data_IF_330269434003
#
_entry.id   IF_330269434003
#
_cell.length_a   1.000
_cell.length_b   1.000
_cell.length_c   1.000
_cell.angle_alpha   90.00
_cell.angle_beta   90.00
_cell.angle_gamma   90.00
#
_symmetry.space_group_name_H-M   'P 1'
#
loop_
_entity.id
_entity.type
_entity.pdbx_description
1 polymer ?
#
# COMPACT_ATOMS: atom_id res chain seq x y z
N UNK A 1 27.57 -8.85 10.66
CA UNK A 1 26.03 -9.32 10.36
C UNK A 1 25.44 -7.64 9.75
N UNK A 2 24.94 -7.69 8.85
CA UNK A 2 24.76 -6.75 8.02
C UNK A 2 23.14 -6.18 8.94
N UNK A 3 22.37 -5.08 8.43
CA UNK A 3 21.03 -4.54 9.30
C UNK A 3 20.14 -5.81 8.52
N UNK A 4 19.94 -6.38 7.33
CA UNK A 4 18.86 -7.19 6.39
C UNK A 4 19.50 -8.89 7.43
N UNK A 5 20.64 -9.14 7.35
CA UNK A 5 21.19 -10.32 8.28
C UNK A 5 20.60 -10.49 9.50
N UNK A 6 20.39 -9.13 10.33
CA UNK A 6 19.50 -8.87 11.59
C UNK A 6 18.31 -9.40 11.98
N UNK A 7 17.64 -9.00 10.79
CA UNK A 7 16.15 -9.26 10.76
C UNK A 7 15.89 -10.67 10.60
N UNK A 8 16.49 -11.48 10.52
CA UNK A 8 16.83 -13.39 10.37
C UNK A 8 16.86 -13.34 11.93
N UNK A 9 16.80 -12.62 12.74
CA UNK A 9 16.95 -13.36 14.03
C UNK A 9 15.51 -12.37 14.91
N UNK A 10 14.45 -11.40 14.28
CA UNK A 10 13.59 -10.93 15.15
C UNK A 10 12.11 -12.06 14.99
N UNK A 11 11.59 -12.25 16.42
CA UNK A 11 10.46 -12.80 16.76
C UNK A 11 9.39 -12.87 15.44
N UNK A 12 9.26 -13.99 15.00
CA UNK A 12 8.04 -14.01 13.95
C UNK A 12 6.62 -14.22 14.57
N UNK A 13 5.58 -13.44 14.31
CA UNK A 13 4.24 -13.23 15.25
C UNK A 13 3.47 -14.35 15.22
N UNK A 14 3.57 -14.91 14.22
CA UNK A 14 2.52 -16.25 13.79
C UNK A 14 3.21 -17.45 14.46
N UNK A 15 4.91 -17.28 14.59
CA UNK A 15 5.24 -19.07 15.78
C UNK A 15 5.04 -18.29 17.22
N UNK A 16 4.85 -16.80 17.43
CA UNK A 16 5.20 -16.56 18.59
C UNK A 16 3.28 -16.64 19.28
N UNK A 17 2.40 -16.27 18.63
CA UNK A 17 0.98 -16.53 18.84
C UNK A 17 0.71 -17.89 19.70
N UNK A 18 0.76 -18.86 19.18
CA UNK A 18 0.29 -19.88 19.33
C UNK A 18 1.39 -20.69 21.01
N UNK A 19 2.18 -19.79 21.06
CA UNK A 19 2.34 -19.95 22.77
C UNK A 19 2.22 -19.23 23.76
N UNK A 20 1.50 -17.57 23.56
CA UNK A 20 0.90 -17.19 24.46
C UNK A 20 -0.15 -17.48 25.14
N UNK A 21 -0.18 -17.48 26.46
CA UNK A 21 -1.09 -17.89 27.53
C UNK A 21 -2.37 -16.66 27.64
N UNK A 22 -1.79 -16.04 27.22
CA UNK A 22 -3.19 -14.88 27.08
C UNK A 22 -4.33 -15.14 26.27
N UNK A 23 -5.68 -14.84 26.45
CA UNK A 23 -6.62 -14.63 25.71
C UNK A 23 -6.09 -13.55 24.42
N UNK A 24 -6.37 -14.24 23.36
CA UNK A 24 -6.12 -13.46 22.07
C UNK A 24 -7.75 -12.80 21.51
N UNK A 25 -7.56 -11.98 21.18
CA UNK A 25 -8.70 -11.09 20.78
C UNK A 25 -8.83 -10.40 19.46
N UNK A 26 -9.96 -9.89 18.60
CA UNK A 26 -9.74 -9.38 17.05
C UNK A 26 -10.45 -7.77 17.84
N UNK A 27 -9.68 -7.04 17.43
CA UNK A 27 -10.24 -5.63 17.19
C UNK A 27 -10.64 -5.51 15.55
N UNK A 28 -11.95 -5.50 15.38
CA UNK A 28 -12.39 -5.14 13.96
C UNK A 28 -13.30 -5.90 13.54
N UNK A 29 -13.87 -5.90 12.36
CA UNK A 29 -14.75 -6.94 11.91
C UNK A 29 -14.53 -6.56 10.10
N UNK A 30 -15.14 -8.07 9.40
CA UNK A 30 -14.95 -7.74 7.79
C UNK A 30 -13.73 -8.40 7.22
N UNK A 31 -12.92 -8.16 6.13
CA UNK A 31 -12.35 -9.02 5.15
C UNK A 31 -11.02 -9.30 6.08
N UNK A 32 -10.99 -8.09 6.69
CA UNK A 32 -9.45 -8.20 7.52
C UNK A 32 -9.29 -9.19 9.01
N UNK A 33 -10.51 -9.31 9.78
CA UNK A 33 -10.74 -9.81 10.59
C UNK A 33 -10.91 -11.27 10.25
N UNK A 34 -11.73 -11.85 8.93
CA UNK A 34 -11.69 -12.59 8.37
C UNK A 34 -10.33 -13.33 8.23
N UNK A 35 -9.40 -12.96 7.18
CA UNK A 35 -8.21 -13.67 6.89
C UNK A 35 -7.69 -13.88 8.50
N UNK A 36 -7.48 -13.25 8.97
CA UNK A 36 -6.63 -13.62 10.61
C UNK A 36 -7.75 -14.24 11.62
N UNK A 37 -8.48 -14.88 11.34
CA UNK A 37 -9.40 -15.59 11.79
C UNK A 37 -8.72 -17.04 11.03
N UNK A 38 -9.29 -17.05 9.58
CA UNK A 38 -8.66 -18.31 8.76
C UNK A 38 -7.49 -18.83 9.14
N UNK A 39 -6.27 -17.44 9.29
CA UNK A 39 -5.22 -17.60 9.60
C UNK A 39 -4.66 -18.70 11.28
N UNK A 40 -5.43 -17.93 12.15
CA UNK A 40 -5.25 -18.18 13.16
C UNK A 40 -5.73 -19.93 13.58
N UNK A 41 -7.29 -19.95 12.56
CA UNK A 41 -7.37 -21.82 12.66
C UNK A 41 -6.66 -22.56 12.50
N UNK A 42 -5.93 -22.11 11.03
CA UNK A 42 -4.88 -22.83 10.32
C UNK A 42 -3.65 -23.12 11.02
N UNK A 43 -3.37 -22.65 12.17
CA UNK A 43 -2.15 -22.47 12.91
C UNK A 43 -2.59 -23.23 14.67
N UNK A 44 -3.95 -23.59 14.69
CA UNK A 44 -4.28 -24.09 16.08
C UNK A 44 -4.59 -22.65 17.27
N UNK A 45 -4.14 -21.66 16.51
CA UNK A 45 -4.65 -20.45 17.84
C UNK A 45 -5.60 -20.12 17.73
N UNK A 46 -6.29 -20.34 19.21
CA UNK A 46 -7.50 -19.77 20.10
C UNK A 46 -8.27 -18.38 19.80
N UNK A 47 -8.80 -17.96 19.39
CA UNK A 47 -9.60 -16.78 19.71
C UNK A 47 -10.83 -16.63 20.67
N UNK A 48 -10.40 -15.84 21.38
CA UNK A 48 -11.30 -15.50 22.65
C UNK A 48 -12.73 -15.09 22.31
N UNK A 49 -12.30 -13.61 21.70
CA UNK A 49 -13.46 -12.92 21.29
C UNK A 49 -13.40 -11.84 19.98
N UNK A 50 -14.35 -11.08 19.94
CA UNK A 50 -14.21 -10.10 18.95
C UNK A 50 -15.05 -8.71 19.52
N UNK A 51 -14.11 -7.69 19.63
CA UNK A 51 -14.67 -6.29 19.67
C UNK A 51 -14.19 -5.39 18.60
N UNK A 52 -15.49 -4.59 18.98
CA UNK A 52 -15.51 -3.40 17.77
C UNK A 52 -15.26 -1.81 18.36
N UNK A 53 -14.89 -0.79 18.34
CA UNK A 53 -15.14 0.28 18.98
C UNK A 53 -17.11 0.83 19.29
N UNK A 54 -16.94 1.24 19.83
CA UNK A 54 -18.29 1.43 21.15
C UNK A 54 -19.67 1.68 19.49
N UNK A 55 -19.15 2.70 18.85
CA UNK A 55 -20.42 3.23 17.43
C UNK A 55 -20.82 2.23 16.77
N UNK A 56 -19.83 0.66 16.79
CA UNK A 56 -19.85 -0.30 15.50
C UNK A 56 -20.56 -1.25 16.49
N UNK A 57 -20.36 -1.52 17.82
CA UNK A 57 -21.13 -2.67 18.58
C UNK A 57 -23.36 -2.40 18.57
N UNK A 58 -24.08 -3.38 18.24
CA UNK A 58 -24.87 -3.04 17.89
C UNK A 58 -25.86 -4.88 18.07
N UNK A 59 -24.88 -5.20 19.40
CA UNK A 59 -25.02 -6.87 19.66
C UNK A 59 -25.29 -7.85 18.73
N UNK A 60 -24.48 -7.61 17.05
CA UNK A 60 -24.48 -8.05 16.46
C UNK A 60 -23.50 -9.42 16.88
N UNK A 61 -23.37 -10.55 15.73
CA UNK A 61 -22.62 -11.57 15.65
C UNK A 61 -21.54 -11.62 14.66
N UNK A 62 -20.31 -11.74 14.63
CA UNK A 62 -19.32 -12.23 13.39
C UNK A 62 -18.59 -13.59 13.69
N UNK A 63 -18.56 -14.40 12.89
CA UNK A 63 -18.15 -15.34 12.49
C UNK A 63 -17.90 -16.34 14.08
N UNK A 64 -19.80 -16.06 14.87
CA UNK A 64 -19.73 -17.18 15.63
C UNK A 64 -19.18 -16.62 17.05
N UNK A 65 -18.71 -15.03 16.65
CA UNK A 65 -18.22 -14.43 17.85
C UNK A 65 -19.33 -13.28 18.24
N UNK A 66 -20.36 -12.96 19.39
CA UNK A 66 -20.92 -12.18 19.92
C UNK A 66 -19.90 -10.79 19.82
N UNK A 67 -19.82 -9.57 19.22
CA UNK A 67 -19.41 -8.10 19.01
C UNK A 67 -19.44 -7.50 19.89
N UNK A 68 -18.43 -7.55 21.14
CA UNK A 68 -18.33 -6.57 22.25
C UNK A 68 -18.14 -5.46 22.08
N UNK A 69 -17.93 -4.54 23.18
CA UNK A 69 -16.80 -3.09 23.37
C UNK A 69 -15.48 -3.61 23.64
N UNK A 70 -14.64 -2.71 23.79
CA UNK A 70 -13.35 -2.80 24.43
C UNK A 70 -13.41 -2.59 26.01
N UNK A 71 -14.38 -2.12 26.33
CA UNK A 71 -14.71 -2.20 27.90
C UNK A 71 -15.19 -3.63 28.41
N UNK A 72 -16.33 -3.99 27.68
CA UNK A 72 -16.76 -5.46 28.34
C UNK A 72 -15.65 -6.62 28.13
N UNK A 73 -14.85 -6.49 27.13
CA UNK A 73 -13.89 -7.39 26.74
C UNK A 73 -12.88 -7.68 27.60
N UNK A 74 -12.45 -6.56 28.30
CA UNK A 74 -11.54 -6.12 29.46
C UNK A 74 -12.04 -6.20 30.68
N UNK A 75 -13.14 -6.15 31.32
CA UNK A 75 -13.91 -6.88 32.11
C UNK A 75 -14.74 -8.30 32.07
N UNK A 76 -14.40 -8.81 30.83
CA UNK A 76 -14.26 -10.22 31.45
C UNK A 76 -13.28 -10.84 31.20
N UNK A 77 -12.09 -10.59 30.86
CA UNK A 77 -10.90 -11.16 30.16
C UNK A 77 -9.72 -10.83 31.26
N UNK A 78 -9.70 -9.68 31.54
CA UNK A 78 -8.22 -8.41 32.38
C UNK A 78 -7.63 -8.96 30.80
N UNK A 79 -6.40 -9.16 31.27
CA UNK A 79 -5.28 -9.02 30.51
C UNK A 79 -5.41 -10.09 28.95
N UNK A 80 -4.95 -9.35 27.99
CA UNK A 80 -5.14 -10.56 26.39
C UNK A 80 -4.39 -9.68 25.96
N UNK A 81 -4.47 -10.21 24.33
CA UNK A 81 -3.32 -10.14 23.29
C UNK A 81 -4.96 -9.70 22.44
N UNK A 82 -4.15 -8.59 21.44
CA UNK A 82 -4.98 -7.79 20.79
C UNK A 82 -4.76 -7.90 19.58
N UNK A 83 -5.14 -8.41 18.66
CA UNK A 83 -5.21 -8.39 17.00
C UNK A 83 -5.72 -7.50 15.94
N UNK A 84 -5.56 -6.15 15.99
CA UNK A 84 -6.27 -5.46 14.78
C UNK A 84 -6.52 -5.60 13.67
N UNK A 85 -7.54 -5.89 12.84
CA UNK A 85 -7.83 -6.52 12.19
C UNK A 85 -8.84 -5.62 11.12
N UNK A 86 -8.79 -4.59 11.17
CA UNK A 86 -9.29 -3.15 9.68
C UNK A 86 -8.14 -2.41 9.44
N UNK A 87 -8.04 -1.64 8.38
CA UNK A 87 -7.23 -0.99 8.17
C UNK A 87 -7.54 0.33 8.13
N UNK A 88 -6.76 1.71 8.39
CA UNK A 88 -7.33 2.94 8.90
C UNK A 88 -5.72 4.09 8.06
N UNK A 89 -5.77 4.83 8.20
CA UNK A 89 -5.26 5.97 8.12
C UNK A 89 -5.77 7.94 9.13
N UNK A 90 -7.37 7.21 9.54
CA UNK A 90 -7.40 7.75 10.10
C UNK A 90 -7.29 8.14 11.56
N UNK A 91 -6.69 10.11 12.04
CA UNK A 91 -5.69 10.19 12.95
C UNK A 91 -6.24 9.89 14.63
N UNK A 92 -7.68 9.73 14.48
CA UNK A 92 -8.03 9.39 15.95
C UNK A 92 -8.28 7.90 15.76
N UNK A 93 -8.46 6.95 15.06
CA UNK A 93 -8.26 5.69 14.33
C UNK A 93 -6.61 5.32 15.16
N UNK A 94 -6.09 5.98 14.49
CA UNK A 94 -4.37 5.67 14.40
C UNK A 94 -4.28 5.70 15.89
N UNK A 95 -4.55 7.16 16.87
CA UNK A 95 -4.22 7.46 18.22
C UNK A 95 -4.92 6.30 18.98
N UNK A 96 -5.96 6.29 18.74
CA UNK A 96 -6.66 4.40 19.16
C UNK A 96 -5.59 3.70 19.14
N UNK A 97 -5.54 3.05 18.65
CA UNK A 97 -4.38 1.94 17.90
C UNK A 97 -2.88 1.88 19.00
N UNK A 98 -2.54 2.87 19.20
CA UNK A 98 -1.54 3.20 20.28
C UNK A 98 -1.69 2.94 21.50
N UNK A 99 -2.85 4.05 21.72
CA UNK A 99 -3.45 4.08 23.04
C UNK A 99 -3.84 2.79 23.56
N UNK A 100 -4.36 1.41 22.68
CA UNK A 100 -4.49 0.19 23.46
C UNK A 100 -3.47 -0.78 23.24
N UNK A 101 -2.07 -0.16 22.55
CA UNK A 101 -1.01 -0.95 22.23
C UNK A 101 -0.33 -0.84 23.89
N UNK A 102 -0.63 0.48 24.72
CA UNK A 102 -0.26 1.05 25.87
C UNK A 102 -0.96 -0.20 26.90
N UNK A 103 -2.06 -0.30 26.73
CA UNK A 103 -3.20 -1.14 27.97
C UNK A 103 -2.79 -2.38 28.20
N UNK A 104 -2.79 -3.31 26.69
CA UNK A 104 -2.68 -4.18 26.55
C UNK A 104 -1.72 -5.07 25.06
N UNK A 105 -1.23 -5.71 24.76
CA UNK A 105 -0.23 -6.76 24.02
C UNK A 105 -0.95 -6.32 22.75
N UNK A 106 -0.48 -6.19 22.21
CA UNK A 106 -1.20 -5.47 21.09
C UNK A 106 -0.78 -5.49 19.35
N UNK A 107 -0.91 -6.33 18.37
CA UNK A 107 -0.23 -6.30 17.39
C UNK A 107 -1.23 -5.98 16.25
N UNK A 108 -0.59 -5.39 14.96
CA UNK A 108 -1.60 -5.30 13.76
C UNK A 108 -1.04 -6.77 12.47
N UNK A 109 -1.59 -7.74 12.89
CA UNK A 109 -0.90 -8.95 11.98
C UNK A 109 -0.68 -8.36 10.57
N UNK A 110 0.57 -8.75 9.93
CA UNK A 110 1.08 -8.87 8.54
C UNK A 110 0.26 -9.54 7.77
N UNK A 111 -0.79 -9.79 6.58
CA UNK A 111 -1.10 -10.82 6.05
C UNK A 111 -0.90 -10.40 4.27
N UNK A 112 -0.11 -10.81 3.78
CA UNK A 112 -0.59 -10.79 1.60
C UNK A 112 -1.51 -10.43 1.45
N UNK A 113 -1.79 -9.48 0.40
CA UNK A 113 -3.04 -8.56 -0.45
C UNK A 113 -2.85 -10.12 -1.69
N UNK A 114 -3.89 -9.42 -2.16
CA UNK A 114 -4.05 -9.65 -3.94
C UNK A 114 -3.93 -11.46 -3.80
N UNK A 115 -4.57 -12.57 -2.70
CA UNK A 115 -4.53 -13.76 -2.96
C UNK A 115 -2.73 -14.20 -2.57
N UNK A 116 -1.97 -13.89 -3.07
CA UNK A 116 -0.55 -14.19 -2.36
C UNK A 116 -0.58 -14.99 -1.09
N UNK A 117 -0.29 -16.64 -1.26
CA UNK A 117 -0.09 -17.30 0.11
C UNK A 117 1.08 -17.28 1.23
N UNK A 118 2.09 -16.30 0.43
CA UNK A 118 3.58 -16.31 1.03
C UNK A 118 3.35 -15.36 2.53
N UNK A 119 3.68 -15.52 2.98
CA UNK A 119 4.11 -14.66 4.66
C UNK A 119 5.56 -14.14 4.42
N UNK A 120 6.05 -12.94 4.73
CA UNK A 120 7.40 -12.46 5.18
C UNK A 120 7.64 -13.42 6.42
N UNK A 121 8.04 -14.23 6.52
CA UNK A 121 9.53 -14.87 7.37
C UNK A 121 10.57 -14.56 7.08
N UNK A 122 11.37 -15.13 8.46
CA UNK A 122 12.84 -14.89 9.02
C UNK A 122 13.43 -16.00 7.61
N UNK A 123 13.20 -16.87 7.73
CA UNK A 123 13.72 -17.98 6.30
C UNK A 123 13.09 -16.93 4.81
N UNK A 124 12.29 -16.29 4.25
CA UNK A 124 11.63 -15.52 3.49
C UNK A 124 12.76 -14.48 3.20
N UNK A 125 13.12 -13.76 4.54
CA UNK A 125 14.46 -12.95 4.48
C UNK A 125 15.83 -13.10 4.30
N UNK A 126 16.11 -14.37 4.59
CA UNK A 126 17.51 -14.99 4.40
C UNK A 126 17.36 -15.27 2.52
N UNK A 127 16.27 -16.07 2.23
CA UNK A 127 16.16 -16.59 0.88
C UNK A 127 16.48 -15.05 -0.01
N UNK A 128 16.05 -14.01 0.38
CA UNK A 128 15.85 -12.67 -0.40
C UNK A 128 17.07 -11.80 0.15
N UNK A 129 18.00 -12.21 0.92
CA UNK A 129 19.04 -11.59 1.45
C UNK A 129 19.74 -10.29 0.26
N UNK A 130 20.05 -10.85 -0.72
CA UNK A 130 21.36 -10.18 -0.86
C UNK A 130 20.29 -9.41 -2.38
N UNK A 131 19.06 -9.70 -2.29
CA UNK A 131 18.57 -8.44 -3.35
C UNK A 131 18.43 -7.31 -2.63
N UNK A 132 17.47 -7.67 -1.34
CA UNK A 132 17.29 -6.75 -0.30
C UNK A 132 18.19 -5.95 0.45
N UNK A 133 19.56 -6.36 0.62
CA UNK A 133 20.73 -5.36 0.84
C UNK A 133 21.35 -4.60 -0.51
N UNK A 134 21.26 -5.13 -1.66
CA UNK A 134 21.42 -4.42 -3.10
C UNK A 134 20.58 -2.94 -3.05
N UNK A 135 19.46 -3.84 -2.41
CA UNK A 135 18.64 -2.36 -3.20
C UNK A 135 18.75 -1.60 -1.39
N UNK A 136 18.42 -1.61 0.06
CA UNK A 136 19.07 -1.15 1.07
C UNK A 136 19.96 -0.66 0.79
N UNK A 137 20.99 -0.67 0.26
CA UNK A 137 22.41 -0.37 0.15
C UNK A 137 22.59 1.10 -0.72
N UNK A 138 21.50 0.96 -2.15
CA UNK A 138 21.28 1.88 -3.29
C UNK A 138 20.21 2.77 -2.64
N UNK A 139 19.63 3.07 -1.93
CA UNK A 139 18.57 3.64 -1.36
C UNK A 139 18.79 5.29 -1.05
N UNK A 140 18.59 6.45 -1.31
CA UNK A 140 19.03 7.76 -1.72
C UNK A 140 19.18 8.55 -0.04
N UNK A 141 18.85 7.41 0.88
CA UNK A 141 19.28 8.55 2.57
C UNK A 141 18.94 7.25 3.32
N UNK A 142 19.45 7.74 4.39
CA UNK A 142 19.35 6.77 5.92
C UNK A 142 17.61 6.67 6.16
N UNK A 143 16.93 7.93 5.82
CA UNK A 143 15.47 8.00 6.34
C UNK A 143 15.02 6.79 5.73
N UNK A 144 15.09 6.48 4.53
CA UNK A 144 14.69 5.44 3.15
C UNK A 144 15.07 3.92 3.95
N UNK A 145 16.35 4.02 4.29
CA UNK A 145 16.92 2.57 4.89
C UNK A 145 16.23 2.10 5.93
N UNK A 146 15.95 3.19 6.98
CA UNK A 146 15.07 3.28 8.44
C UNK A 146 13.47 2.76 8.08
N UNK A 147 12.90 3.38 7.13
CA UNK A 147 12.15 3.07 6.64
C UNK A 147 11.82 1.68 6.46
N UNK A 148 12.59 1.16 5.05
CA UNK A 148 13.07 -0.20 4.83
C UNK A 148 12.91 -1.47 6.26
N UNK A 149 13.68 -1.09 6.98
CA UNK A 149 13.90 -1.96 8.31
C UNK A 149 12.27 -1.69 8.90
N UNK A 150 11.83 -0.93 8.90
CA UNK A 150 10.53 -0.84 9.96
C UNK A 150 9.41 -1.74 9.44
N UNK A 151 9.48 -1.32 8.22
CA UNK A 151 8.50 -2.15 7.20
C UNK A 151 9.08 -3.92 7.22
N UNK A 152 10.21 -4.42 7.00
CA UNK A 152 10.42 -5.82 7.43
C UNK A 152 9.99 -6.65 8.52
N UNK A 153 10.69 -5.74 9.82
CA UNK A 153 10.51 -5.25 11.36
C UNK A 153 9.06 -5.77 11.37
N UNK A 154 8.33 -4.47 11.11
CA UNK A 154 6.93 -4.66 11.21
C UNK A 154 6.63 -6.29 10.55
N UNK A 155 6.38 -6.52 9.16
CA UNK A 155 6.17 -7.59 8.55
C UNK A 155 6.33 -8.77 9.43
N UNK A 156 7.46 -9.28 9.83
CA UNK A 156 8.26 -10.09 10.99
C UNK A 156 6.89 -10.09 12.33
N UNK A 157 6.86 -8.94 12.84
CA UNK A 157 6.97 -8.86 14.61
C UNK A 157 5.25 -8.87 14.24
N UNK A 158 4.34 -7.95 13.49
CA UNK A 158 3.22 -7.56 13.46
C UNK A 158 3.06 -5.86 14.73
N UNK A 159 4.18 -5.87 15.20
CA UNK A 159 4.13 -4.84 16.45
C UNK A 159 4.13 -3.16 15.21
N UNK A 160 3.47 -2.02 16.59
CA UNK A 160 2.91 -1.26 15.62
C UNK A 160 3.65 0.08 16.25
N UNK A 161 4.95 -0.36 17.35
CA UNK A 161 6.01 1.08 16.98
C UNK A 161 7.09 0.50 16.08
N UNK A 162 6.89 -0.12 15.31
CA UNK A 162 7.65 -0.19 13.75
C UNK A 162 7.00 0.73 12.80
N UNK A 163 4.96 1.26 13.11
CA UNK A 163 4.37 1.81 11.96
C UNK A 163 4.45 3.18 12.58
N UNK A 164 4.75 3.68 14.04
CA UNK A 164 4.83 4.81 14.67
C UNK A 164 5.85 5.78 13.66
N UNK A 165 7.07 5.40 12.67
CA UNK A 165 8.25 6.21 12.36
C UNK A 165 7.04 6.88 10.55
N UNK A 166 6.51 7.69 10.98
CA UNK A 166 6.21 8.26 9.25
C UNK A 166 6.41 9.63 8.99
N UNK A 167 6.40 9.73 7.77
CA UNK A 167 6.71 11.44 7.26
C UNK A 167 5.56 11.60 6.61
N UNK A 168 5.13 12.93 6.60
CA UNK A 168 3.81 13.93 5.90
C UNK A 168 4.14 13.40 4.05
N UNK A 169 3.44 13.15 3.97
CA UNK A 169 3.16 13.17 2.13
C UNK A 169 3.05 14.82 1.81
N UNK A 170 2.51 15.60 2.20
CA UNK A 170 2.67 16.82 1.47
C UNK A 170 3.80 17.48 1.47
N UNK A 171 5.10 17.38 2.36
CA UNK A 171 6.05 17.63 2.82
C UNK A 171 6.87 16.96 2.18
N UNK A 172 6.90 15.82 1.70
CA UNK A 172 7.94 14.77 1.12
C UNK A 172 7.59 14.97 -0.79
N UNK A 173 6.39 15.50 -1.14
CA UNK A 173 6.04 15.70 -2.55
C UNK A 173 6.85 17.05 -2.47
N UNK A 174 6.65 18.04 -1.83
CA UNK A 174 7.34 19.48 -1.53
C UNK A 174 8.75 19.39 -1.61
N UNK A 175 9.07 18.94 -0.76
CA UNK A 175 10.74 18.31 -0.70
C UNK A 175 11.71 17.59 -1.41
N UNK A 176 11.07 16.18 -2.07
CA UNK A 176 11.94 15.24 -2.84
C UNK A 176 11.50 15.74 -4.51
N UNK A 177 9.99 16.68 -4.26
CA UNK A 177 9.86 17.29 -6.37
C UNK A 177 10.12 18.25 -6.00
N UNK A 178 10.77 18.63 -7.03
CA UNK A 178 10.31 20.11 -7.41
C UNK A 178 9.66 20.57 -8.89
N UNK A 179 8.31 20.84 -8.69
CA UNK A 179 7.32 21.15 -9.83
C UNK A 179 7.64 22.67 -10.01
N UNK A 180 7.62 22.63 -11.68
CA UNK A 180 7.70 23.44 -12.76
C UNK A 180 6.29 23.79 -13.23
N UNK A 181 5.90 25.38 -13.67
CA UNK A 181 4.73 25.89 -14.09
C UNK A 181 4.33 24.62 -15.70
N UNK A 182 5.40 24.36 -16.27
CA UNK A 182 4.80 23.05 -17.25
C UNK A 182 4.88 21.74 -16.69
N UNK A 183 4.22 21.46 -16.05
CA UNK A 183 4.18 20.15 -15.87
C UNK A 183 3.34 19.33 -16.57
N UNK A 184 3.57 18.01 -17.46
CA UNK A 184 3.07 17.24 -17.72
C UNK A 184 2.77 15.53 -16.48
N UNK A 185 1.61 16.08 -16.19
CA UNK A 185 1.15 14.81 -14.96
C UNK A 185 0.34 13.69 -15.64
N UNK A 186 0.88 12.63 -15.09
CA UNK A 186 0.48 10.80 -15.42
C UNK A 186 -0.23 10.25 -13.75
N UNK A 187 -1.51 10.31 -13.55
CA UNK A 187 -2.04 9.84 -12.36
C UNK A 187 -2.69 8.41 -13.14
N UNK A 188 -1.76 7.31 -12.56
CA UNK A 188 -2.28 5.42 -12.88
C UNK A 188 -2.52 5.15 -12.25
N UNK A 189 -3.96 5.12 -11.96
CA UNK A 189 -5.34 4.78 -10.66
C UNK A 189 -5.72 5.74 -10.33
N UNK A 190 -6.00 6.74 -11.18
CA UNK A 190 -6.37 8.07 -10.60
C UNK A 190 -7.90 8.26 -9.75
N UNK A 191 -8.76 7.28 -9.49
CA UNK A 191 -9.65 6.87 -8.31
C UNK A 191 -10.59 8.08 -8.68
N UNK A 192 -10.88 9.03 -7.66
CA UNK A 192 -12.17 9.94 -8.04
C UNK A 192 -11.40 11.50 -8.20
N UNK A 193 -9.73 11.33 -8.62
CA UNK A 193 -8.89 12.73 -9.16
C UNK A 193 -8.36 13.00 -7.47
N UNK A 194 -8.30 12.60 -6.37
CA UNK A 194 -7.76 13.34 -5.34
C UNK A 194 -6.40 13.75 -5.26
N UNK A 195 -5.56 12.81 -6.22
CA UNK A 195 -3.95 12.89 -6.30
C UNK A 195 -3.66 13.46 -7.48
N UNK A 196 -4.76 14.07 -8.37
CA UNK A 196 -5.04 14.81 -9.55
C UNK A 196 -5.00 16.78 -8.80
N UNK A 197 -5.91 16.43 -7.49
CA UNK A 197 -6.09 17.58 -6.85
C UNK A 197 -5.07 17.69 -5.82
N UNK A 198 -4.51 17.21 -5.45
CA UNK A 198 -3.37 17.20 -4.50
C UNK A 198 -1.93 17.79 -5.62
N UNK A 199 -1.94 17.21 -7.23
CA UNK A 199 -1.43 17.49 -7.68
C UNK A 199 -1.14 19.05 -7.82
N UNK A 200 -2.28 19.44 -8.59
CA UNK A 200 -3.04 21.22 -8.54
C UNK A 200 -2.65 21.95 -7.69
N UNK A 201 -3.26 21.63 -6.28
CA UNK A 201 -2.53 22.39 -4.79
C UNK A 201 -0.88 22.41 -5.26
N UNK A 202 0.07 21.82 -5.59
CA UNK A 202 1.61 21.92 -5.55
C UNK A 202 1.70 22.33 -6.74
N UNK A 203 1.24 22.91 -7.63
CA UNK A 203 1.47 23.54 -8.81
C UNK A 203 1.03 25.00 -8.56
N UNK A 204 -0.05 25.14 -8.13
CA UNK A 204 -0.82 26.36 -8.11
C UNK A 204 -2.00 26.49 -8.87
N UNK A 205 -2.17 25.16 -9.96
CA UNK A 205 -3.15 24.94 -11.01
C UNK A 205 -1.89 25.26 -11.84
N UNK A 206 -1.05 24.98 -12.09
CA UNK A 206 -0.19 25.23 -13.38
C UNK A 206 0.64 23.75 -13.73
N UNK A 207 -0.03 23.73 -14.87
CA UNK A 207 0.36 22.36 -16.25
C UNK A 207 0.25 22.50 -17.49
N UNK A 208 1.19 21.42 -17.88
CA UNK A 208 0.83 21.34 -19.73
C UNK A 208 -0.09 20.79 -19.74
N UNK A 209 0.00 19.75 -19.69
CA UNK A 209 -1.15 18.15 -19.57
C UNK A 209 -1.41 17.06 -18.39
N UNK A 210 -2.69 16.75 -18.37
CA UNK A 210 -2.91 15.89 -17.18
C UNK A 210 -3.33 14.53 -17.94
N UNK A 211 -2.98 13.63 -17.66
CA UNK A 211 -3.39 11.78 -17.88
C UNK A 211 -4.28 11.23 -16.52
N UNK A 212 -5.11 10.87 -16.75
CA UNK A 212 -5.81 10.00 -16.26
C UNK A 212 -6.42 8.90 -16.40
N UNK A 213 -5.94 7.64 -16.01
CA UNK A 213 -6.28 6.51 -15.53
C UNK A 213 -7.36 5.79 -14.72
N UNK A 214 -8.41 5.21 -14.84
CA UNK A 214 -8.89 4.70 -13.88
C UNK A 214 -9.63 3.77 -14.11
N UNK A 215 -10.09 2.37 -13.84
CA UNK A 215 -10.44 1.00 -14.87
C UNK A 215 -12.00 0.88 -13.89
N UNK A 216 -12.25 1.32 -12.68
CA UNK A 216 -13.84 1.11 -12.07
C UNK A 216 -14.52 2.29 -12.93
N UNK A 217 -15.39 1.72 -13.22
CA UNK A 217 -16.59 3.05 -13.87
C UNK A 217 -17.19 4.08 -12.69
N UNK A 218 -17.62 3.49 -11.45
CA UNK A 218 -18.03 4.56 -10.49
C UNK A 218 -16.95 5.38 -10.58
N UNK A 219 -15.77 4.82 -9.92
CA UNK A 219 -14.78 6.02 -10.08
C UNK A 219 -14.13 6.84 -11.08
N UNK A 220 -14.31 6.28 -12.15
CA UNK A 220 -13.93 6.49 -13.32
C UNK A 220 -15.14 8.40 -13.92
N UNK A 221 -16.21 7.87 -13.14
CA UNK A 221 -17.49 8.67 -13.90
C UNK A 221 -17.40 10.10 -12.43
N UNK A 222 -16.47 9.73 -11.26
CA UNK A 222 -16.67 10.64 -10.02
C UNK A 222 -15.05 11.75 -10.60
N UNK A 223 -14.08 11.16 -10.97
CA UNK A 223 -12.62 11.71 -11.72
C UNK A 223 -13.31 12.77 -12.87
N UNK A 224 -14.49 12.17 -13.92
CA UNK A 224 -14.51 12.76 -14.80
C UNK A 224 -15.08 14.20 -14.74
N UNK A 225 -16.24 14.08 -13.52
CA UNK A 225 -17.29 14.67 -13.12
C UNK A 225 -16.06 15.91 -12.50
N UNK A 226 -15.32 15.66 -11.52
CA UNK A 226 -13.85 16.01 -10.76
C UNK A 226 -13.26 17.31 -11.92
N UNK A 227 -13.22 16.58 -13.21
CA UNK A 227 -12.26 17.39 -14.36
C UNK A 227 -13.10 18.63 -15.17
N UNK A 228 -14.43 17.99 -15.16
CA UNK A 228 -15.60 18.92 -15.45
C UNK A 228 -16.02 20.36 -14.53
N UNK A 229 -16.04 19.87 -13.47
CA UNK A 229 -16.45 21.03 -12.20
C UNK A 229 -14.57 22.01 -12.35
N UNK A 230 -13.81 21.41 -12.17
CA UNK A 230 -12.21 22.53 -11.75
C UNK A 230 -12.48 22.95 -13.77
N UNK A 231 -13.19 22.63 -14.64
CA UNK A 231 -12.45 23.12 -15.92
C UNK A 231 -11.23 22.72 -16.58
N UNK A 232 -10.72 21.72 -15.52
CA UNK A 232 -9.35 21.76 -16.44
C UNK A 232 -9.37 21.10 -17.78
N UNK A 233 -8.73 21.80 -18.55
CA UNK A 233 -8.10 21.53 -20.43
C UNK A 233 -7.13 20.91 -20.12
N UNK A 234 -6.72 20.73 -21.52
CA UNK A 234 -5.69 19.54 -21.97
C UNK A 234 -5.31 18.50 -21.07
N UNK A 235 -6.77 17.47 -20.70
CA UNK A 235 -6.11 16.44 -19.94
C UNK A 235 -7.10 15.32 -20.63
N UNK A 236 -6.28 14.19 -20.65
CA UNK A 236 -6.74 12.96 -21.22
C UNK A 236 -6.99 11.79 -20.15
N UNK A 237 -8.70 11.13 -20.32
CA UNK A 237 -8.93 10.44 -19.14
C UNK A 237 -9.21 8.79 -20.07
N UNK A 238 -8.57 8.18 -19.60
CA UNK A 238 -8.85 7.18 -20.45
C UNK A 238 -9.65 5.77 -18.92
N UNK A 239 -10.40 5.14 -19.36
CA UNK A 239 -11.43 4.17 -18.49
C UNK A 239 -10.97 3.00 -18.47
N UNK A 240 -9.51 3.02 -19.05
CA UNK A 240 -8.78 1.75 -18.84
C UNK A 240 -7.84 1.13 -17.87
N UNK A 241 -7.31 -0.27 -17.42
CA UNK A 241 -6.32 -0.08 -16.64
C UNK A 241 -5.46 0.04 -17.51
N UNK A 242 -4.06 0.02 -16.73
CA UNK A 242 -2.38 0.22 -16.72
C UNK A 242 -2.03 -0.95 -17.25
N UNK A 243 -1.23 -1.16 -17.92
CA UNK A 243 -0.62 -2.62 -18.23
C UNK A 243 0.58 -2.70 -19.16
N UNK A 244 1.62 -3.45 -19.11
CA UNK A 244 2.84 -3.46 -20.66
C UNK A 244 2.80 -3.44 -21.67
N UNK A 245 1.45 -3.89 -21.74
CA UNK A 245 0.94 -3.29 -23.57
C UNK A 245 -0.80 -3.25 -23.38
N UNK A 246 -1.06 -2.11 -24.25
CA UNK A 246 -2.64 -1.95 -24.17
C UNK A 246 -3.02 -3.19 -25.33
N UNK A 247 -4.17 -3.72 -24.46
CA UNK A 247 -4.72 -5.15 -24.83
C UNK A 247 -6.19 -4.95 -23.93
N UNK A 248 -6.96 -6.02 -24.24
CA UNK A 248 -8.09 -6.61 -23.81
C UNK A 248 -7.67 -7.80 -22.80
N UNK A 249 -8.01 -7.96 -21.66
CA UNK A 249 -7.28 -8.83 -20.93
C UNK A 249 -8.33 -9.14 -19.59
N UNK A 250 -8.49 -10.61 -19.41
CA UNK A 250 -9.40 -11.15 -18.33
C UNK A 250 -9.39 -10.38 -17.18
N UNK A 251 -10.65 -10.10 -16.70
CA UNK A 251 -10.47 -9.40 -15.23
C UNK A 251 -11.40 -10.04 -14.47
N UNK A 252 -10.83 -10.37 -13.08
CA UNK A 252 -11.84 -10.88 -12.00
C UNK A 252 -11.94 -9.68 -11.18
N UNK A 253 -13.37 -9.64 -11.16
CA UNK A 253 -13.89 -8.31 -10.35
C UNK A 253 -14.02 -8.98 -8.59
N UNK A 254 -13.28 -8.71 -7.84
CA UNK A 254 -13.47 -9.07 -6.61
C UNK A 254 -14.16 -7.63 -5.62
N UNK A 255 -15.32 -7.65 -5.78
CA UNK A 255 -15.74 -6.26 -5.48
C UNK A 255 -14.98 -5.85 -4.66
N UNK A 256 -14.79 -4.03 -4.69
CA UNK A 256 -14.28 -3.52 -3.74
C UNK A 256 -12.90 -2.60 -4.13
N UNK A 257 -11.80 -2.18 -3.30
CA UNK A 257 -10.62 -2.17 -3.45
C UNK A 257 -9.60 -3.10 -4.19
N UNK A 258 -10.58 -3.97 -4.00
CA UNK A 258 -9.30 -5.38 -4.48
C UNK A 258 -9.87 -5.65 -5.63
N UNK A 259 -9.98 -5.16 -6.53
CA UNK A 259 -10.06 -5.40 -8.15
C UNK A 259 -8.45 -5.56 -8.82
N UNK A 260 -8.69 -6.72 -9.51
CA UNK A 260 -6.86 -7.07 -9.68
C UNK A 260 -7.41 -7.51 -11.09
N UNK A 261 -6.41 -7.42 -12.10
CA UNK A 261 -6.06 -8.33 -13.38
C UNK A 261 -5.52 -9.75 -13.13
N UNK A 262 -6.85 -10.71 -12.86
CA UNK A 262 -6.58 -12.15 -12.76
C UNK A 262 -6.69 -13.05 -13.85
N UNK A 263 -5.81 -13.77 -14.03
CA UNK A 263 -6.00 -14.95 -15.47
C UNK A 263 -7.77 -15.72 -14.95
N UNK A 264 -8.94 -15.79 -15.48
CA UNK A 264 -10.04 -16.53 -15.28
C UNK A 264 -11.54 -16.21 -15.16
N UNK A 265 -11.33 -14.75 -15.45
CA UNK A 265 -12.25 -13.57 -14.99
C UNK A 265 -13.47 -13.25 -16.21
N UNK A 266 -14.49 -13.46 -15.98
CA UNK A 266 -15.65 -13.44 -17.12
C UNK A 266 -15.85 -12.47 -17.40
N UNK A 267 -15.26 -11.51 -17.01
CA UNK A 267 -15.31 -9.98 -17.83
C UNK A 267 -13.70 -9.46 -18.38
N UNK A 268 -13.93 -9.07 -19.92
CA UNK A 268 -12.72 -8.48 -20.04
C UNK A 268 -12.82 -6.98 -19.95
N UNK A 269 -11.61 -6.46 -19.46
CA UNK A 269 -10.90 -4.85 -19.11
C UNK A 269 -10.10 -4.96 -20.16
N UNK A 270 -10.07 -3.39 -20.98
CA UNK A 270 -9.20 -2.84 -21.69
C UNK A 270 -7.75 -2.18 -20.92
N UNK A 271 -7.03 -2.54 -20.96
CA UNK A 271 -5.70 -2.33 -20.68
C UNK A 271 -4.82 -1.23 -21.57
N UNK A 272 -4.39 0.13 -21.09
CA UNK A 272 -3.41 0.70 -21.95
C UNK A 272 -2.10 0.78 -21.87
N UNK A 273 -1.36 0.93 -22.04
CA UNK A 273 0.57 0.96 -21.41
C UNK A 273 0.79 2.80 -21.48
N UNK A 274 1.89 3.34 -20.39
CA UNK A 274 1.92 4.31 -20.55
C UNK A 274 2.81 5.10 -21.56
N UNK A 275 3.36 4.08 -23.06
CA UNK A 275 3.68 4.59 -23.84
C UNK A 275 3.11 5.12 -25.14
N UNK A 276 1.94 4.26 -25.03
CA UNK A 276 0.83 4.70 -25.99
C UNK A 276 0.25 5.66 -25.78
N UNK A 277 -0.35 5.99 -24.04
CA UNK A 277 -1.60 7.03 -23.31
C UNK A 277 -0.20 8.39 -23.65
N UNK A 278 0.76 8.48 -23.49
CA UNK A 278 1.44 9.70 -23.66
C UNK A 278 2.17 9.86 -24.96
N UNK A 279 2.48 8.82 -25.92
CA UNK A 279 3.12 9.00 -26.90
C UNK A 279 4.77 9.92 -27.07
N UNK A 280 4.21 10.72 -27.98
CA UNK A 280 5.92 11.69 -28.21
C UNK A 280 5.90 13.21 -26.94
N UNK A 281 4.45 13.24 -26.75
CA UNK A 281 4.65 14.43 -25.68
C UNK A 281 5.41 14.44 -24.30
N UNK A 282 5.68 15.17 -23.78
CA UNK A 282 6.42 15.18 -22.73
C UNK A 282 5.67 14.56 -21.47
N UNK A 283 6.44 14.29 -20.68
CA UNK A 283 6.09 13.63 -19.03
C UNK A 283 7.19 14.04 -18.42
N UNK A 284 6.86 14.53 -16.92
CA UNK A 284 7.95 15.24 -16.20
C UNK A 284 7.46 14.92 -14.88
N UNK A 285 6.08 14.58 -14.39
CA UNK A 285 5.82 13.55 -13.26
C UNK A 285 4.74 12.56 -13.60
N UNK A 286 5.02 11.25 -12.52
CA UNK A 286 3.83 10.50 -12.97
C UNK A 286 3.74 9.20 -11.50
N UNK A 287 2.39 9.35 -11.03
CA UNK A 287 1.96 8.68 -10.02
C UNK A 287 1.74 7.59 -10.12
N UNK A 288 1.97 6.04 -10.01
CA UNK A 288 1.34 4.89 -10.12
C UNK A 288 1.24 4.02 -8.74
N UNK A 289 -0.31 4.04 -8.48
CA UNK A 289 -1.34 3.22 -7.30
C UNK A 289 -1.90 2.40 -8.27
N UNK A 290 -1.81 0.93 -8.73
CA UNK A 290 -2.34 0.61 -9.67
C UNK A 290 -2.84 -0.96 -9.17
N UNK A 291 -2.84 -0.73 -7.75
CA UNK A 291 -3.43 -1.97 -7.59
C UNK A 291 -2.58 -3.54 -7.52
N UNK A 292 -1.26 -3.32 -7.49
CA UNK A 292 -0.05 -4.74 -7.64
C UNK A 292 0.54 -4.94 -9.13
N UNK A 293 -0.20 -3.67 -10.29
CA UNK A 293 0.69 -4.40 -11.38
C UNK A 293 1.79 -2.99 -11.71
N UNK A 294 2.42 -2.40 -10.86
CA UNK A 294 3.27 -1.10 -10.98
C UNK A 294 4.51 -1.49 -11.59
N UNK A 295 4.94 -3.40 -11.43
CA UNK A 295 5.44 -2.88 -12.14
C UNK A 295 5.58 -3.75 -13.86
N UNK A 296 4.23 -4.41 -14.50
CA UNK A 296 3.37 -3.98 -15.44
C UNK A 296 3.71 -2.74 -15.88
N UNK A 297 2.87 -1.91 -15.35
CA UNK A 297 3.13 -0.11 -15.48
C UNK A 297 4.37 0.22 -16.07
N UNK A 298 5.43 0.04 -15.47
CA UNK A 298 6.94 0.46 -15.49
C UNK A 298 7.30 -0.32 -16.99
N UNK A 299 7.14 -1.61 -16.93
CA UNK A 299 7.40 -2.15 -18.83
C UNK A 299 6.63 -1.09 -19.71
N UNK A 300 5.23 -1.08 -19.35
CA UNK A 300 4.65 -0.30 -20.27
C UNK A 300 4.74 1.12 -20.59
N UNK A 301 5.55 1.67 -19.61
CA UNK A 301 6.19 3.21 -19.66
C UNK A 301 8.07 2.58 -20.14
N UNK A 302 8.38 1.96 -20.41
CA UNK A 302 9.76 2.02 -20.82
C UNK A 302 10.22 2.91 -21.89
N UNK A 303 9.80 3.02 -22.45
CA UNK A 303 9.86 3.90 -23.94
C UNK A 303 10.10 5.73 -23.40
N UNK A 304 9.14 6.16 -22.77
CA UNK A 304 8.43 7.53 -22.50
C UNK A 304 9.49 7.30 -20.79
N UNK A 305 9.64 6.58 -20.00
CA UNK A 305 10.88 6.97 -18.82
C UNK A 305 11.63 6.93 -18.93
N UNK A 306 12.36 6.18 -20.41
CA UNK A 306 13.88 6.52 -20.47
C UNK A 306 13.82 7.58 -21.38
N UNK A 307 13.09 8.32 -22.15
CA UNK A 307 13.02 9.69 -22.72
C UNK A 307 12.73 10.76 -22.07
N UNK A 308 12.04 10.92 -21.08
CA UNK A 308 11.29 11.84 -20.74
C UNK A 308 11.72 11.83 -18.86
N UNK A 309 12.39 10.52 -18.81
CA UNK A 309 12.86 10.55 -17.39
C UNK A 309 11.83 11.55 -15.99
N UNK A 310 10.85 11.11 -16.20
CA UNK A 310 9.84 11.79 -15.09
C UNK A 310 9.92 11.55 -13.75
N UNK A 311 9.49 12.60 -12.48
CA UNK A 311 9.77 12.04 -11.33
C UNK A 311 8.39 11.01 -11.06
N UNK A 312 8.87 10.36 -10.73
CA UNK A 312 7.94 9.38 -10.17
C UNK A 312 7.27 8.97 -8.53
N UNK A 313 6.16 9.00 -8.25
CA UNK A 313 5.65 8.40 -7.19
C UNK A 313 5.05 6.89 -7.41
N UNK A 314 5.55 5.70 -6.58
CA UNK A 314 5.38 4.33 -7.01
C UNK A 314 4.83 3.90 -5.68
N UNK A 315 3.22 3.17 -5.47
CA UNK A 315 3.11 2.75 -4.45
C UNK A 315 4.17 1.36 -4.25
N UNK A 316 4.54 0.53 -3.18
CA UNK A 316 5.23 -0.40 -3.15
C UNK A 316 4.62 -1.33 -1.34
N UNK A 317 3.54 -1.56 -1.72
CA UNK A 317 2.86 -1.93 -0.37
C UNK A 317 1.94 -3.25 -1.21
N UNK A 318 1.47 -3.24 -2.28
CA UNK A 318 0.44 -4.70 -2.84
C UNK A 318 1.42 -5.95 -2.48
N UNK A 319 2.60 -6.21 -3.05
CA UNK A 319 3.33 -7.00 -3.15
C UNK A 319 4.36 -7.12 -2.06
N UNK A 320 4.68 -7.84 -1.55
CA UNK A 320 5.92 -7.90 -0.56
C UNK A 320 6.81 -8.07 -1.11
N UNK A 321 7.43 -8.77 -2.45
CA UNK A 321 8.51 -7.96 -3.28
C UNK A 321 8.29 -7.02 -3.86
N UNK A 322 7.61 -6.18 -4.00
CA UNK A 322 7.73 -4.93 -4.44
C UNK A 322 8.96 -3.59 -3.81
N UNK A 323 9.24 -4.18 -2.62
CA UNK A 323 10.10 -3.54 -1.94
C UNK A 323 11.70 -3.72 -2.81
N UNK A 324 11.70 -4.43 -3.51
CA UNK A 324 12.85 -4.96 -4.85
C UNK A 324 12.52 -4.72 -5.83
N UNK A 325 11.25 -5.45 -6.55
CA UNK A 325 11.11 -5.04 -7.86
C UNK A 325 10.77 -4.18 -8.87
N UNK A 326 10.22 -2.91 -7.61
CA UNK A 326 9.77 -1.94 -7.92
C UNK A 326 11.21 -0.99 -8.62
N UNK A 327 11.70 -0.89 -7.22
CA UNK A 327 13.21 0.17 -7.68
C UNK A 327 14.33 -0.58 -8.47
N UNK A 328 14.33 -1.78 -8.72
CA UNK A 328 14.97 -2.77 -9.58
C UNK A 328 14.94 -2.54 -11.10
N UNK A 329 13.53 -2.27 -10.77
CA UNK A 329 13.00 -1.90 -12.55
C UNK A 329 13.46 -0.61 -12.50
N UNK A 330 12.95 0.35 -12.10
CA UNK A 330 13.27 1.79 -11.81
C UNK A 330 14.75 2.06 -12.53
N UNK A 331 15.38 1.59 -11.95
CA UNK A 331 16.94 1.35 -11.88
C UNK A 331 17.25 0.38 -13.33
N UNK A 332 16.93 -0.14 -13.87
CA UNK A 332 17.11 -1.15 -14.88
C UNK A 332 16.17 -0.08 -16.63
N UNK A 333 15.71 0.64 -15.76
CA UNK A 333 14.56 2.15 -17.05
C UNK A 333 15.98 2.65 -17.35
N UNK A 334 16.52 3.54 -16.23
CA UNK A 334 16.87 4.38 -15.98
C UNK A 334 17.98 4.28 -14.36
N UNK A 335 19.52 3.88 -15.01
CA UNK A 335 20.28 3.67 -13.77
C UNK A 335 20.52 4.95 -12.50
N UNK A 336 20.54 6.08 -13.35
CA UNK A 336 20.65 7.65 -12.36
C UNK A 336 20.24 8.24 -11.52
N UNK A 337 18.80 7.30 -11.52
CA UNK A 337 17.69 7.59 -10.65
C UNK A 337 17.79 7.06 -9.09
N UNK A 338 17.68 8.40 -8.17
CA UNK A 338 17.99 8.31 -6.59
C UNK A 338 16.40 7.52 -6.77
N UNK A 339 16.22 6.85 -5.41
CA UNK A 339 14.89 6.49 -5.14
C UNK A 339 15.16 6.37 -3.15
N UNK A 340 13.84 7.60 -3.02
CA UNK A 340 13.63 7.48 -1.50
C UNK A 340 12.23 6.33 -1.19
N UNK A 341 12.64 6.06 -0.02
CA UNK A 341 11.61 5.63 0.32
C UNK A 341 10.52 5.85 1.40
N UNK A 342 9.62 6.26 1.80
CA UNK A 342 8.55 7.03 2.91
C UNK A 342 7.92 6.01 2.91
N UNK A 343 6.98 6.23 3.98
CA UNK A 343 6.07 5.51 4.43
C UNK A 343 4.97 6.63 5.45
N UNK A 344 4.03 6.61 4.73
CA UNK A 344 2.88 7.59 5.59
C UNK A 344 1.83 7.02 6.88
N UNK A 345 1.00 8.19 7.17
CA UNK A 345 0.22 7.49 8.31
C UNK A 345 -0.94 6.30 7.90
N UNK A 346 0.05 5.24 8.53
CA UNK A 346 -1.39 4.07 7.84
C UNK A 346 -1.12 2.41 8.74
N UNK A 347 -2.35 2.09 9.38
CA UNK A 347 -2.16 0.45 9.65
C UNK A 347 -3.20 -0.06 9.01
N UNK A 348 -2.65 -1.65 8.75
CA UNK A 348 -1.47 -1.63 8.64
C UNK A 348 -0.35 -0.87 7.66
N UNK A 349 0.54 -1.71 6.95
CA UNK A 349 1.81 -1.28 6.56
C UNK A 349 1.65 -0.93 5.37
N UNK A 350 0.73 0.08 4.96
CA UNK A 350 0.47 0.65 3.82
C UNK A 350 0.67 1.56 3.60
N UNK A 351 0.49 2.56 2.13
CA UNK A 351 0.80 3.99 2.39
C UNK A 351 2.51 3.92 2.30
N UNK A 352 3.19 3.04 1.91
CA UNK A 352 4.88 2.69 1.48
C UNK A 352 4.97 3.45 0.38
N UNK A 353 5.83 4.63 -0.18
CA UNK A 353 5.90 5.11 -1.57
C UNK A 353 7.05 5.05 -2.11
N UNK A 354 7.74 5.21 -3.45
CA UNK A 354 8.93 5.18 -3.25
C UNK A 354 8.74 6.68 -4.57
N UNK A 355 9.85 7.37 -3.51
CA UNK A 355 9.81 8.81 -4.14
C UNK A 355 11.10 8.94 -5.67
N UNK A 356 11.13 8.85 -7.07
CA UNK A 356 11.88 8.68 -8.06
C UNK A 356 12.37 9.85 -8.44
N UNK A 357 14.11 10.06 -8.18
CA UNK A 357 14.06 11.70 -8.65
C UNK A 357 15.63 11.56 -9.23
N UNK A 358 15.65 12.60 -10.11
CA UNK A 358 17.15 12.28 -10.92
C UNK A 358 18.16 13.38 -9.82
#
# INVERSE_FOLDING_TARGET
MTTIEALEQEPFLWDYLPRVEKPIVLYGMGNGADAILDRCAALGIPVAGVFASDEFVRGQEFRGYKVKTYKEMKAELGSFVILIAFASERPEILRRFFHLAREQETYAPHLPLFGDTRVVTPGWIRENRGVLERVYGKLADDASRQVMEDILRYKLTGKLEYLARTTDRRQDLETLFSFGEEESYGDLGAYNGDTLREFLELTGGHYDHLYGVEPDPKNFAKLQKFVEEEQLGRCTLVPDGIWAQSAALPFAARGGRMSSLEQGGKKEVKVTCLDDLVGDRPLTCVKMDVEGVEKEALAGGARVIRRCRPKMLLAGYHHDDDLWEIPLEVWNLVPEYRIHLRRHPYVPCWEINFFVTL
#
